data_IF_513466255963
#
_entry.id   IF_513466255963
#
_cell.length_a   1.000
_cell.length_b   1.000
_cell.length_c   1.000
_cell.angle_alpha   90.00
_cell.angle_beta   90.00
_cell.angle_gamma   90.00
#
_symmetry.space_group_name_H-M   'P 1'
#
loop_
_entity.id
_entity.type
_entity.pdbx_description
1 polymer ?
#
# COMPACT_ATOMS: atom_id res chain seq x y z
N UNK A 1 19.37 -0.32 4.55
CA UNK A 1 18.19 -1.41 4.17
C UNK A 1 17.25 -0.96 5.25
N UNK A 2 15.95 -0.75 4.36
CA UNK A 2 14.40 0.16 5.11
C UNK A 2 14.15 -1.23 5.55
N UNK A 3 13.39 -1.14 7.40
CA UNK A 3 13.02 -2.53 7.53
C UNK A 3 11.93 -1.89 7.91
N UNK A 4 10.60 -2.89 7.16
CA UNK A 4 9.09 -2.14 7.09
C UNK A 4 8.45 -3.15 8.24
N UNK A 5 9.09 -4.29 8.73
CA UNK A 5 8.62 -5.36 9.88
C UNK A 5 8.31 -4.68 11.15
N UNK A 6 6.74 -4.89 11.12
CA UNK A 6 5.88 -3.91 12.00
C UNK A 6 5.33 -2.72 11.83
N UNK A 7 5.97 -2.02 10.43
CA UNK A 7 5.76 -0.59 10.56
C UNK A 7 3.93 -0.58 9.85
N UNK A 8 3.74 0.44 10.34
CA UNK A 8 2.09 0.48 10.34
C UNK A 8 2.15 1.82 9.32
N UNK A 9 1.24 1.83 8.14
CA UNK A 9 1.28 3.14 6.67
C UNK A 9 -0.20 3.76 7.18
N UNK A 10 0.00 4.62 7.24
CA UNK A 10 -2.33 4.95 6.81
C UNK A 10 -2.08 6.08 5.68
N UNK A 11 -2.89 6.05 5.09
CA UNK A 11 -2.97 6.95 3.74
C UNK A 11 -3.12 8.39 3.65
N UNK A 12 -2.64 9.40 2.79
CA UNK A 12 -2.35 11.18 2.98
C UNK A 12 -3.32 11.72 2.65
N UNK A 13 -3.34 10.82 0.89
CA UNK A 13 -3.58 11.50 -0.19
C UNK A 13 -3.93 10.50 -1.26
N UNK A 14 -5.07 10.34 -2.13
CA UNK A 14 -5.36 9.49 -3.43
C UNK A 14 -5.63 10.15 -4.67
N UNK A 15 -5.15 10.34 -5.61
CA UNK A 15 -5.63 10.71 -6.79
C UNK A 15 -6.76 11.05 -7.59
N UNK A 16 -8.03 10.16 -6.71
CA UNK A 16 -8.84 9.96 -7.21
C UNK A 16 -9.98 10.41 -5.94
N UNK A 17 -10.81 11.67 -6.44
CA UNK A 17 -11.99 11.94 -5.30
C UNK A 17 -11.99 12.05 -3.56
N UNK A 18 -10.55 12.19 -3.52
CA UNK A 18 -10.60 12.83 -2.21
C UNK A 18 -11.14 11.94 -1.10
N UNK A 19 -12.14 11.41 -0.81
CA UNK A 19 -12.39 10.32 0.07
C UNK A 19 -10.77 9.79 0.75
N UNK A 20 -9.96 9.78 1.38
CA UNK A 20 -8.72 9.11 2.22
C UNK A 20 -9.75 8.44 3.10
N UNK A 21 -10.05 7.18 2.68
CA UNK A 21 -10.26 6.37 4.48
C UNK A 21 -8.99 6.32 5.53
N UNK A 22 -9.18 7.34 6.08
CA UNK A 22 -7.98 7.35 7.09
C UNK A 22 -7.93 5.82 8.12
N UNK A 23 -9.53 5.19 8.09
CA UNK A 23 -9.12 4.15 9.02
C UNK A 23 -8.37 2.91 8.27
N UNK A 24 -8.04 3.08 6.62
CA UNK A 24 -7.12 2.13 6.37
C UNK A 24 -5.78 2.10 6.79
N UNK A 25 -5.73 0.82 7.34
CA UNK A 25 -4.31 0.54 7.96
C UNK A 25 -3.59 -0.71 7.02
N UNK A 26 -1.95 -0.23 7.17
CA UNK A 26 -1.49 -1.67 6.11
C UNK A 26 -0.13 -1.66 7.14
N UNK A 27 -0.71 -2.96 8.19
CA UNK A 27 0.99 -3.47 8.93
C UNK A 27 1.53 -4.66 7.71
N UNK A 28 2.92 -3.89 8.22
CA UNK A 28 3.49 -4.36 7.30
C UNK A 28 4.51 -5.51 7.90
N UNK A 29 4.57 -6.43 7.38
CA UNK A 29 5.32 -7.76 8.00
C UNK A 29 6.50 -8.39 6.91
N UNK A 30 7.87 -8.05 7.70
CA UNK A 30 8.98 -8.55 6.47
C UNK A 30 9.53 -9.68 6.90
N UNK A 31 10.13 -10.28 6.26
CA UNK A 31 11.03 -11.89 6.23
C UNK A 31 11.77 -11.71 5.13
N UNK A 32 13.01 -11.30 5.40
CA UNK A 32 14.03 -10.92 4.65
C UNK A 32 13.72 -9.86 3.70
N UNK A 33 13.57 -9.70 1.85
CA UNK A 33 13.23 -9.09 0.89
C UNK A 33 11.87 -9.54 0.87
N UNK A 34 10.92 -10.05 1.12
CA UNK A 34 9.68 -10.30 1.18
C UNK A 34 8.96 -9.42 1.86
N UNK A 35 8.05 -8.30 1.84
CA UNK A 35 6.90 -7.68 2.68
C UNK A 35 5.59 -8.36 2.60
N UNK A 36 5.14 -7.98 3.74
CA UNK A 36 3.20 -8.12 3.20
C UNK A 36 2.16 -7.92 4.13
N UNK A 37 1.18 -7.75 3.57
CA UNK A 37 0.20 -6.86 4.66
C UNK A 37 -1.16 -7.45 3.93
N UNK A 38 -1.93 -7.22 5.16
CA UNK A 38 -3.42 -7.53 4.91
C UNK A 38 -3.92 -5.76 5.83
N UNK A 39 -5.29 -5.53 5.42
CA UNK A 39 -5.40 -4.47 5.24
C UNK A 39 -7.10 -4.75 4.78
N UNK A 40 -7.98 -3.68 5.59
CA UNK A 40 -9.33 -3.59 5.41
C UNK A 40 -9.78 -1.86 5.45
N UNK A 41 -10.74 -1.77 5.14
CA UNK A 41 -11.21 -0.33 5.25
C UNK A 41 -12.69 0.32 4.49
N UNK A 42 -13.25 1.13 4.56
CA UNK A 42 -14.27 1.68 3.75
C UNK A 42 -15.16 0.62 3.01
N UNK A 43 -15.09 1.06 1.75
CA UNK A 43 -15.77 -0.58 1.04
C UNK A 43 -14.79 -1.79 0.69
N UNK A 44 -13.36 -1.91 1.70
CA UNK A 44 -12.84 -2.72 0.85
C UNK A 44 -12.90 -3.72 2.42
N UNK A 45 -13.97 -5.16 2.11
CA UNK A 45 -13.94 -5.75 3.38
C UNK A 45 -12.72 -6.65 3.87
N UNK A 46 -11.82 -7.06 2.70
CA UNK A 46 -10.07 -7.78 3.04
C UNK A 46 -9.37 -7.19 2.00
N UNK A 47 -8.19 -7.15 2.26
CA UNK A 47 -7.36 -7.10 1.29
C UNK A 47 -6.07 -7.38 1.08
N UNK A 48 -4.88 -7.68 0.66
CA UNK A 48 -4.00 -8.72 0.93
C UNK A 48 -2.68 -7.73 -0.37
N UNK A 49 -1.32 -7.80 0.67
CA UNK A 49 -0.28 -7.51 -0.14
C UNK A 49 0.88 -7.81 -0.31
N UNK A 50 1.36 -8.20 -1.47
CA UNK A 50 2.95 -9.21 -1.26
C UNK A 50 3.93 -7.97 -2.31
N UNK A 51 5.51 -8.04 -1.97
CA UNK A 51 5.90 -7.02 -2.00
C UNK A 51 7.67 -7.81 -1.82
N UNK A 52 8.30 -7.40 -2.82
CA UNK A 52 9.47 -7.37 -2.91
C UNK A 52 10.42 -6.47 -2.31
N UNK A 53 11.27 -6.11 -1.32
CA UNK A 53 12.24 -4.70 -1.06
C UNK A 53 13.44 -5.10 -1.73
N UNK A 54 13.99 -4.26 -2.37
CA UNK A 54 15.21 -3.83 -2.88
C UNK A 54 16.13 -3.30 -1.37
N UNK A 55 17.40 -3.08 -2.21
CA UNK A 55 18.39 -2.28 -1.53
C UNK A 55 18.59 -0.57 -0.91
N UNK A 56 17.62 -0.24 -1.91
CA UNK A 56 16.85 1.22 -1.40
C UNK A 56 15.91 1.61 -0.84
N UNK A 57 15.19 0.05 -0.45
CA UNK A 57 13.87 -0.03 0.17
C UNK A 57 12.68 0.39 -0.67
N UNK A 58 12.84 0.57 -1.82
CA UNK A 58 11.79 -0.13 -3.09
C UNK A 58 11.37 -0.93 -2.77
N UNK A 59 9.92 -0.80 -3.44
CA UNK A 59 9.07 -2.21 -2.78
C UNK A 59 7.94 -2.08 -4.74
N UNK A 60 8.30 -3.44 -5.04
CA UNK A 60 7.68 -3.88 -6.22
C UNK A 60 6.70 -4.71 -5.51
N UNK A 61 5.08 -4.48 -5.79
CA UNK A 61 4.60 -5.11 -5.37
C UNK A 61 2.95 -5.63 -5.72
N UNK A 62 2.59 -7.02 -5.75
CA UNK A 62 1.11 -7.32 -5.95
C UNK A 62 0.43 -7.14 -4.97
N UNK A 63 -1.49 -6.66 -4.94
CA UNK A 63 -2.26 -6.90 -4.45
C UNK A 63 -3.71 -7.05 -4.69
N UNK A 64 -4.27 -7.34 -3.91
CA UNK A 64 -5.63 -7.86 -4.32
C UNK A 64 -6.68 -7.76 -3.07
N UNK A 65 -7.86 -7.33 -3.20
CA UNK A 65 -9.08 -7.18 -2.70
C UNK A 65 -10.58 -7.53 -2.79
N UNK A 66 -11.77 -7.62 -1.57
CA UNK A 66 -12.54 -7.99 -2.37
C UNK A 66 -13.45 -6.47 -1.64
N UNK A 67 -14.20 -6.01 -2.53
CA UNK A 67 -15.23 -5.04 -2.03
C UNK A 67 -16.68 -5.89 -1.05
N UNK A 68 -17.15 -4.61 -0.75
CA UNK A 68 -18.69 -4.67 -0.01
C UNK A 68 -19.64 -4.86 -0.97
N UNK A 69 -19.47 -5.54 -2.55
CA UNK A 69 -20.26 -5.87 -3.27
C UNK A 69 -20.13 -7.31 -3.66
N UNK A 70 -18.70 -7.92 -2.82
CA UNK A 70 -18.22 -8.80 -2.74
C UNK A 70 -17.19 -9.28 -4.66
N UNK A 71 -17.09 -8.37 -5.00
CA UNK A 71 -16.23 -8.28 -6.23
C UNK A 71 -14.78 -8.57 -5.83
N UNK A 72 -14.35 -9.14 -6.85
CA UNK A 72 -12.30 -9.35 -6.11
C UNK A 72 -11.64 -7.96 -7.62
N UNK A 73 -10.94 -7.43 -6.89
CA UNK A 73 -10.09 -6.76 -7.73
C UNK A 73 -8.57 -7.11 -7.26
N UNK A 74 -7.76 -6.40 -8.30
CA UNK A 74 -6.09 -7.06 -8.58
C UNK A 74 -5.45 -5.62 -8.74
N UNK A 75 -4.33 -5.44 -8.62
CA UNK A 75 -3.39 -4.38 -8.80
C UNK A 75 -1.78 -5.03 -8.37
N UNK A 76 -0.92 -3.65 -9.04
CA UNK A 76 0.74 -3.83 -9.02
C UNK A 76 0.49 -2.33 -8.72
N UNK A 77 1.63 -2.25 -7.66
CA UNK A 77 2.21 -1.09 -6.75
C UNK A 77 3.91 -0.95 -6.87
N UNK A 78 4.29 0.03 -7.13
CA UNK A 78 5.51 0.54 -7.10
C UNK A 78 6.02 1.83 -6.05
N UNK A 79 6.38 1.76 -4.98
CA UNK A 79 6.63 2.52 -3.76
C UNK A 79 7.97 2.93 -3.68
N UNK A 80 7.99 3.64 -3.42
CA UNK A 80 9.24 4.71 -3.26
C UNK A 80 9.05 5.27 -1.78
N UNK A 81 10.14 4.48 -0.93
CA UNK A 81 10.26 5.53 0.67
C UNK A 81 11.07 6.78 0.62
N UNK A 82 10.76 7.54 1.44
CA UNK A 82 11.10 8.81 1.73
C UNK A 82 11.29 8.85 3.61
N UNK A 83 12.61 9.39 4.05
CA UNK A 83 12.08 9.53 4.96
C UNK A 83 12.35 11.03 5.72
N UNK A 84 11.46 10.71 6.34
CA UNK A 84 11.18 12.57 6.83
C UNK A 84 12.09 12.91 8.06
N UNK A 85 12.35 14.05 8.22
CA UNK A 85 12.89 14.62 9.61
C UNK A 85 12.68 14.56 10.91
N UNK A 86 11.06 13.90 11.07
CA UNK A 86 10.95 12.89 12.48
C UNK A 86 10.92 11.85 12.79
N UNK A 87 12.01 11.15 11.27
CA UNK A 87 12.28 9.63 11.37
C UNK A 87 11.70 8.89 10.90
N UNK A 88 10.03 9.22 10.97
CA UNK A 88 9.34 8.27 10.24
C UNK A 88 9.19 8.58 8.40
N UNK A 89 8.60 7.20 7.67
CA UNK A 89 8.60 6.98 6.38
C UNK A 89 7.45 7.61 5.70
N UNK A 90 7.82 7.80 4.64
CA UNK A 90 6.28 8.53 3.79
C UNK A 90 6.90 7.41 2.43
N UNK A 91 5.42 7.18 1.69
CA UNK A 91 6.03 6.12 1.06
C UNK A 91 4.86 6.58 0.18
N UNK A 92 5.91 6.77 -1.07
CA UNK A 92 5.02 7.60 -2.44
C UNK A 92 4.51 6.21 -3.64
N UNK A 93 3.40 6.26 -4.13
CA UNK A 93 2.71 4.82 -4.97
C UNK A 93 2.42 5.15 -5.89
N UNK A 94 2.83 4.44 -6.95
CA UNK A 94 2.36 4.30 -8.19
C UNK A 94 1.63 3.11 -8.45
N UNK A 95 0.35 2.85 -8.62
CA UNK A 95 -0.24 1.98 -8.59
C UNK A 95 -1.25 2.12 -10.17
N UNK A 96 -1.35 0.64 -10.48
CA UNK A 96 -2.29 -0.16 -11.52
C UNK A 96 -3.10 -1.21 -10.97
N UNK A 97 -4.63 -0.85 -11.54
CA UNK A 97 -5.17 -1.89 -11.66
C UNK A 97 -4.86 -2.72 -12.22
N UNK A 98 -5.05 -4.86 -12.29
CA UNK A 98 -4.82 -5.32 -13.18
C UNK A 98 -5.93 -6.06 -13.50
N UNK A 99 -7.16 -5.50 -12.89
CA UNK A 99 -8.82 -6.19 -13.54
C UNK A 99 -9.38 -4.67 -13.34
N UNK A 100 -10.98 -4.63 -14.05
CA UNK A 100 -11.60 -3.67 -14.08
C UNK A 100 -11.12 -3.00 -14.84
N UNK A 101 -11.31 -1.79 -14.62
CA UNK A 101 -11.24 -0.55 -15.68
C UNK A 101 -9.72 -0.68 -16.01
N UNK A 102 -8.84 -1.30 -15.54
CA UNK A 102 -7.13 -1.28 -15.66
C UNK A 102 -6.54 0.13 -15.18
N UNK A 103 -7.33 1.18 -14.45
CA UNK A 103 -6.67 2.70 -14.12
C UNK A 103 -5.75 2.67 -13.31
N UNK A 104 -5.14 3.86 -13.50
CA UNK A 104 -3.71 3.99 -12.74
C UNK A 104 -3.95 5.52 -11.81
N UNK A 105 -3.42 5.33 -11.29
CA UNK A 105 -2.91 6.66 -9.94
C UNK A 105 -1.95 6.56 -9.20
N UNK A 106 -1.86 7.37 -8.40
CA UNK A 106 -0.77 8.09 -7.27
C UNK A 106 -1.06 8.26 -5.67
N UNK A 107 -0.76 7.33 -4.57
CA UNK A 107 -1.18 7.78 -3.64
C UNK A 107 0.29 8.42 -2.41
N UNK A 108 -0.31 8.43 -1.70
CA UNK A 108 1.00 8.56 -0.60
C UNK A 108 0.21 8.09 1.02
N UNK A 109 1.32 7.09 1.45
CA UNK A 109 1.14 6.71 2.89
C UNK A 109 2.12 7.56 4.06
N UNK A 110 1.87 7.31 5.27
CA UNK A 110 3.09 7.68 6.33
C UNK A 110 2.68 6.71 7.29
N UNK A 111 3.98 6.63 7.91
CA UNK A 111 4.27 6.03 8.52
C UNK A 111 3.70 6.65 10.30
N UNK A 112 2.65 5.72 10.87
CA UNK A 112 1.55 5.91 12.00
C UNK A 112 2.55 6.30 13.50
#
# INVERSE_FOLDING_TARGET
MINYDNKVFIPLANSENGEVDLQMQFLYKQTGNIVTSTYSGGRIVTGHLIALVDDQGNLDMRYHQVNDKGEITTGVCYSTPEQLPNGKLRMHEKWRWTSGDLSEGESLLEEK
#
